data_IF_905393099527
#
_entry.id   IF_905393099527
#
_cell.length_a   1.000
_cell.length_b   1.000
_cell.length_c   1.000
_cell.angle_alpha   90.00
_cell.angle_beta   90.00
_cell.angle_gamma   90.00
#
_symmetry.space_group_name_H-M   'P 1'
#
loop_
_entity.id
_entity.type
_entity.pdbx_description
1 polymer ?
#
# COMPACT_ATOMS: atom_id res chain seq x y z
N UNK A 1 13.99 -46.09 7.58
CA UNK A 1 13.60 -46.36 6.47
C UNK A 1 12.11 -45.35 5.99
N UNK A 2 11.38 -44.86 6.74
CA UNK A 2 10.60 -44.22 6.30
C UNK A 2 10.75 -43.21 6.62
N UNK A 3 11.50 -42.16 7.30
CA UNK A 3 11.63 -40.73 7.01
C UNK A 3 12.56 -40.19 6.01
N UNK A 4 13.59 -41.40 5.63
CA UNK A 4 14.60 -41.09 4.33
C UNK A 4 13.17 -41.38 2.64
N UNK A 5 12.69 -42.01 3.00
CA UNK A 5 11.73 -42.19 1.62
C UNK A 5 10.34 -40.55 1.39
N UNK A 6 10.26 -39.90 2.74
CA UNK A 6 9.28 -38.80 2.58
C UNK A 6 9.90 -37.58 2.49
N UNK A 7 11.12 -37.46 3.22
CA UNK A 7 12.32 -36.44 2.76
C UNK A 7 12.55 -36.54 0.82
N UNK A 8 12.78 -37.83 0.36
CA UNK A 8 13.10 -37.59 -0.99
C UNK A 8 11.53 -37.82 -1.79
N UNK A 9 10.50 -37.34 -1.21
CA UNK A 9 9.17 -37.62 -2.02
C UNK A 9 8.74 -35.74 -2.03
N UNK A 10 9.63 -35.21 -0.97
CA UNK A 10 8.85 -34.12 -0.74
C UNK A 10 9.74 -32.85 -1.36
N UNK A 11 11.18 -33.22 -1.60
CA UNK A 11 12.01 -32.18 -2.12
C UNK A 11 11.68 -31.86 -3.55
N UNK A 12 11.57 -32.62 -3.97
CA UNK A 12 11.03 -32.19 -5.49
C UNK A 12 9.58 -31.63 -5.78
N UNK A 13 8.85 -31.63 -4.90
CA UNK A 13 7.36 -31.16 -4.55
C UNK A 13 7.58 -29.67 -4.07
N UNK A 14 8.90 -29.38 -3.23
CA UNK A 14 9.16 -28.08 -2.71
C UNK A 14 9.85 -27.56 -4.26
N UNK A 15 10.70 -27.96 -4.67
CA UNK A 15 11.25 -27.24 -5.65
C UNK A 15 10.72 -26.96 -7.36
N UNK A 16 9.28 -27.95 -7.51
CA UNK A 16 8.49 -27.45 -8.19
C UNK A 16 7.19 -26.72 -7.45
N UNK A 17 6.91 -26.61 -6.61
CA UNK A 17 6.25 -25.41 -5.80
C UNK A 17 6.75 -23.60 -5.91
N UNK A 18 8.37 -23.60 -5.74
CA UNK A 18 9.07 -22.90 -5.94
C UNK A 18 8.99 -22.42 -7.36
N UNK A 19 9.37 -23.36 -8.48
CA UNK A 19 9.62 -22.55 -9.25
C UNK A 19 8.12 -22.43 -10.04
N UNK A 20 7.12 -22.75 -9.78
CA UNK A 20 5.45 -21.98 -10.12
C UNK A 20 5.49 -20.95 -9.30
N UNK A 21 6.07 -20.63 -8.21
CA UNK A 21 5.49 -19.33 -7.54
C UNK A 21 6.96 -18.19 -7.92
N UNK A 22 7.87 -18.39 -8.38
CA UNK A 22 8.93 -17.96 -8.69
C UNK A 22 8.30 -17.81 -10.51
N UNK A 23 7.69 -17.87 -11.04
CA UNK A 23 7.10 -18.14 -12.63
C UNK A 23 5.93 -16.99 -12.45
N UNK A 24 5.09 -17.16 -11.31
CA UNK A 24 4.00 -16.42 -11.23
C UNK A 24 4.13 -15.12 -10.63
N UNK A 25 5.07 -14.57 -9.69
CA UNK A 25 5.98 -13.61 -9.14
C UNK A 25 6.03 -12.53 -10.54
N UNK A 26 6.90 -13.51 -11.35
CA UNK A 26 7.22 -12.77 -12.47
C UNK A 26 6.97 -12.11 -13.11
N UNK A 27 5.60 -13.20 -13.62
CA UNK A 27 4.62 -12.61 -14.47
C UNK A 27 3.30 -11.29 -14.21
N UNK A 28 3.25 -11.54 -12.56
CA UNK A 28 2.42 -10.48 -12.07
C UNK A 28 3.32 -9.57 -11.81
N UNK A 29 4.38 -9.32 -11.48
CA UNK A 29 5.15 -8.05 -11.96
C UNK A 29 4.95 -7.34 -13.04
N UNK A 30 5.66 -8.54 -14.16
CA UNK A 30 5.49 -8.10 -15.33
C UNK A 30 4.08 -6.97 -15.62
N UNK A 31 2.66 -8.11 -15.69
CA UNK A 31 1.52 -7.38 -15.65
C UNK A 31 1.36 -6.10 -15.19
N UNK A 32 1.76 -6.10 -13.64
CA UNK A 32 1.24 -5.11 -12.93
C UNK A 32 1.97 -3.58 -13.72
N UNK A 33 3.49 -3.64 -13.78
CA UNK A 33 4.39 -3.04 -14.66
C UNK A 33 4.14 -2.17 -16.07
N UNK A 34 3.70 -3.33 -16.37
CA UNK A 34 3.43 -2.74 -18.04
C UNK A 34 1.41 -2.60 -17.66
N UNK A 35 1.18 -2.34 -17.39
CA UNK A 35 0.08 -1.98 -16.94
C UNK A 35 -0.08 -0.44 -16.62
N UNK A 36 0.78 -0.61 -15.30
CA UNK A 36 1.57 0.88 -15.08
C UNK A 36 1.72 2.03 -15.74
N UNK A 37 2.67 1.42 -16.33
CA UNK A 37 3.38 1.78 -17.79
C UNK A 37 2.85 2.44 -18.21
N UNK A 38 2.21 1.91 -18.96
CA UNK A 38 0.76 2.16 -20.01
C UNK A 38 -0.17 3.78 -19.01
N UNK A 39 -0.84 3.23 -17.89
CA UNK A 39 -2.09 4.15 -17.15
C UNK A 39 -0.95 5.14 -16.71
N UNK A 40 0.21 5.67 -16.52
CA UNK A 40 1.05 6.63 -15.97
C UNK A 40 1.90 7.82 -17.38
N UNK A 41 1.79 6.54 -18.75
CA UNK A 41 2.50 7.31 -19.77
C UNK A 41 4.01 7.14 -18.87
N UNK A 42 4.72 6.09 -18.51
CA UNK A 42 6.21 6.38 -17.87
C UNK A 42 6.79 4.82 -18.43
N UNK A 43 8.16 4.66 -18.97
CA UNK A 43 8.55 3.43 -18.90
C UNK A 43 8.23 2.28 -17.70
N UNK A 44 8.19 1.14 -18.12
CA UNK A 44 8.92 -0.01 -16.99
C UNK A 44 9.69 0.04 -16.44
N UNK A 45 10.71 0.23 -16.77
CA UNK A 45 12.02 0.39 -16.13
C UNK A 45 12.27 1.65 -15.16
N UNK A 46 11.66 2.66 -15.44
CA UNK A 46 11.20 3.84 -14.84
C UNK A 46 10.87 3.44 -13.18
N UNK A 47 9.70 2.93 -13.76
CA UNK A 47 8.83 2.44 -12.17
C UNK A 47 9.15 1.20 -11.60
N UNK A 48 10.07 -0.14 -12.04
CA UNK A 48 10.96 -0.75 -11.40
C UNK A 48 11.90 0.23 -10.87
N UNK A 49 12.53 1.13 -11.22
CA UNK A 49 13.62 1.87 -11.14
C UNK A 49 13.59 2.60 -9.53
N UNK A 50 11.80 3.05 -9.28
CA UNK A 50 11.13 3.50 -8.55
C UNK A 50 10.84 2.57 -7.24
N UNK A 51 11.13 1.29 -7.80
CA UNK A 51 10.51 0.44 -6.36
C UNK A 51 11.74 -0.29 -5.79
N UNK A 52 12.91 -0.64 -6.46
CA UNK A 52 14.51 -1.32 -6.30
C UNK A 52 15.17 -0.45 -6.10
N UNK A 53 15.21 0.53 -6.12
CA UNK A 53 16.30 2.13 -5.88
C UNK A 53 15.69 2.44 -4.04
N UNK A 54 16.48 2.65 -3.11
CA UNK A 54 16.37 3.59 -1.89
C UNK A 54 16.54 4.55 -2.05
N UNK A 55 15.70 5.37 -1.88
CA UNK A 55 16.18 6.78 -2.01
C UNK A 55 16.77 7.55 -0.88
N UNK A 56 17.37 8.67 -1.05
CA UNK A 56 18.24 9.07 -0.11
C UNK A 56 17.74 9.47 1.22
N UNK A 57 18.22 8.98 2.79
CA UNK A 57 17.71 9.31 3.87
C UNK A 57 16.57 7.81 4.12
N UNK A 58 16.56 6.44 2.91
CA UNK A 58 15.65 5.90 4.00
C UNK A 58 16.12 4.99 4.27
N UNK A 59 16.24 4.44 5.48
CA UNK A 59 16.52 3.65 6.67
C UNK A 59 16.39 2.00 5.32
N UNK A 60 17.64 1.13 5.43
CA UNK A 60 17.56 -0.18 4.80
C UNK A 60 16.07 -1.06 5.82
N UNK A 61 15.55 -1.00 6.64
CA UNK A 61 14.86 -1.50 7.36
C UNK A 61 13.51 -0.92 6.40
N UNK A 62 13.48 0.13 6.53
CA UNK A 62 11.91 1.06 5.55
C UNK A 62 12.43 0.57 4.29
N UNK A 63 13.26 0.70 3.53
CA UNK A 63 13.20 0.06 1.90
C UNK A 63 12.75 -1.10 2.11
N UNK A 64 12.98 -2.37 2.89
CA UNK A 64 13.04 -3.25 2.69
C UNK A 64 11.34 -3.63 3.28
N UNK A 65 11.09 -3.29 4.27
CA UNK A 65 9.32 -2.76 3.95
C UNK A 65 8.57 -2.66 2.85
N UNK A 66 9.46 -1.60 2.65
CA UNK A 66 8.66 -0.96 1.21
C UNK A 66 8.50 -2.36 0.05
N UNK A 67 9.71 -3.06 -0.13
CA UNK A 67 10.22 -3.85 -1.24
C UNK A 67 8.89 -4.82 -0.88
N UNK A 68 9.11 -5.19 0.10
CA UNK A 68 8.09 -6.41 0.52
C UNK A 68 7.01 -6.45 0.51
N UNK A 69 6.12 -4.95 0.68
CA UNK A 69 5.03 -4.55 0.57
C UNK A 69 4.29 -4.88 -0.33
N UNK A 70 5.73 -3.91 -1.75
CA UNK A 70 4.75 -4.14 -3.26
C UNK A 70 4.91 -5.72 -3.62
N UNK A 71 6.12 -6.48 -2.83
CA UNK A 71 5.64 -7.83 -3.84
C UNK A 71 4.99 -8.40 -3.18
N UNK A 72 4.14 -8.55 -1.52
CA UNK A 72 2.76 -8.97 -1.30
C UNK A 72 1.69 -8.04 -2.12
N UNK A 73 1.75 -7.11 -2.87
CA UNK A 73 0.39 -6.33 -3.20
C UNK A 73 0.36 -6.88 -4.86
N UNK A 74 1.99 -7.14 -5.12
CA UNK A 74 1.83 -7.85 -6.76
C UNK A 74 1.42 -9.11 -6.55
N UNK A 75 1.45 -10.08 -5.73
CA UNK A 75 1.17 -11.14 -5.32
C UNK A 75 -0.37 -11.90 -5.44
N UNK A 76 -0.93 -10.49 -4.76
CA UNK A 76 -2.47 -10.88 -5.03
C UNK A 76 -2.93 -9.47 -5.93
N UNK A 77 -1.93 -8.82 -6.60
CA UNK A 77 -2.57 -7.63 -7.85
C UNK A 77 -3.57 -8.71 -8.83
N UNK A 78 -3.49 -9.80 -9.36
CA UNK A 78 -4.67 -10.23 -9.93
C UNK A 78 -6.06 -10.24 -9.61
N UNK A 79 -6.47 -11.00 -8.24
CA UNK A 79 -7.39 -10.59 -7.73
C UNK A 79 -7.75 -9.15 -7.28
N UNK A 80 -7.44 -8.36 -6.66
CA UNK A 80 -7.40 -7.20 -6.42
C UNK A 80 -7.71 -6.24 -7.47
N UNK A 81 -7.02 -6.17 -8.90
CA UNK A 81 -7.74 -5.81 -10.07
C UNK A 81 -9.01 -5.97 -10.56
N UNK A 82 -8.68 -7.13 -10.13
CA UNK A 82 -10.20 -7.79 -11.01
C UNK A 82 -11.33 -7.07 -10.25
N UNK A 83 -11.37 -7.24 -8.75
CA UNK A 83 -12.73 -6.91 -7.33
C UNK A 83 -12.62 -5.42 -8.11
N UNK A 84 -11.31 -4.58 -7.74
CA UNK A 84 -11.16 -3.25 -8.51
C UNK A 84 -12.20 -2.96 -9.59
N UNK A 85 -11.83 -3.69 -10.57
CA UNK A 85 -12.45 -3.36 -12.00
C UNK A 85 -14.12 -3.59 -11.87
N UNK A 86 -14.69 -4.49 -11.16
CA UNK A 86 -16.27 -5.23 -11.20
C UNK A 86 -16.93 -4.05 -10.33
N UNK A 87 -15.87 -3.03 -9.52
CA UNK A 87 -16.49 -1.86 -8.67
C UNK A 87 -16.79 -0.66 -9.25
N UNK A 88 -16.40 -1.00 -10.74
CA UNK A 88 -15.59 0.46 -12.04
C UNK A 88 -14.47 1.72 -11.24
N UNK A 89 -13.42 0.31 -10.71
CA UNK A 89 -12.08 1.17 -10.37
C UNK A 89 -10.64 0.61 -10.86
N UNK A 90 -9.60 0.98 -10.78
CA UNK A 90 -8.42 0.40 -10.79
C UNK A 90 -7.50 0.38 -9.72
N UNK A 91 -6.73 -0.28 -9.31
CA UNK A 91 -5.92 -0.39 -7.93
C UNK A 91 -4.39 -0.20 -8.12
N UNK A 92 -3.44 0.24 -7.90
CA UNK A 92 -2.44 0.42 -7.41
C UNK A 92 -1.52 1.23 -5.86
N UNK A 93 -0.29 -0.07 -5.98
CA UNK A 93 0.69 0.11 -5.15
C UNK A 93 0.93 2.07 -5.24
N UNK A 94 1.78 2.36 -4.36
CA UNK A 94 2.65 3.58 -4.14
C UNK A 94 3.45 3.38 -2.63
N UNK A 95 4.27 4.17 -2.38
CA UNK A 95 5.89 4.16 -1.80
C UNK A 95 5.48 5.69 -1.49
N UNK A 96 5.77 6.28 0.07
CA UNK A 96 5.64 7.60 0.37
C UNK A 96 6.76 7.27 1.54
N UNK A 97 8.08 7.55 1.32
CA UNK A 97 9.19 7.03 2.19
C UNK A 97 9.21 8.66 2.99
N UNK A 98 8.65 9.55 2.38
CA UNK A 98 9.05 10.72 4.15
C UNK A 98 8.00 10.69 4.74
N UNK A 99 7.00 9.97 4.67
CA UNK A 99 6.06 9.96 5.92
C UNK A 99 6.17 8.02 6.24
N UNK A 100 7.73 7.69 5.77
CA UNK A 100 7.67 5.89 6.34
C UNK A 100 6.66 4.93 5.68
N UNK A 101 5.96 5.53 4.45
CA UNK A 101 4.34 4.84 4.63
C UNK A 101 4.05 3.95 3.20
N UNK A 102 3.16 3.82 2.83
CA UNK A 102 2.88 2.67 1.94
C UNK A 102 1.47 2.85 1.73
N UNK A 103 0.73 3.13 0.35
CA UNK A 103 -0.35 2.17 0.47
C UNK A 103 -1.45 2.05 -1.26
N UNK A 104 -2.49 1.98 -0.94
CA UNK A 104 -3.04 1.35 -2.74
C UNK A 104 -4.23 2.45 -2.60
N UNK A 105 -4.46 3.01 -4.06
CA UNK A 105 -4.73 3.56 -4.67
C UNK A 105 -5.92 3.06 -5.46
N UNK A 106 -7.33 3.34 -5.25
CA UNK A 106 -8.43 3.06 -6.06
C UNK A 106 -8.97 4.45 -6.71
N UNK A 107 -8.27 4.19 -8.18
CA UNK A 107 -8.98 5.52 -9.27
C UNK A 107 -10.19 5.07 -9.73
N UNK A 108 -10.95 5.39 -9.79
CA UNK A 108 -12.26 5.48 -10.99
C UNK A 108 -12.08 5.59 -12.22
N UNK A 109 -12.76 4.48 -13.28
CA UNK A 109 -12.13 4.27 -15.01
C UNK A 109 -12.32 5.50 -15.21
N UNK A 110 -13.60 6.30 -14.91
CA UNK A 110 -13.92 7.36 -15.77
C UNK A 110 -12.79 8.70 -15.56
N UNK A 111 -11.95 8.57 -14.41
CA UNK A 111 -11.25 9.82 -13.16
C UNK A 111 -9.71 9.53 -14.34
N UNK A 112 -9.80 8.30 -15.49
CA UNK A 112 -8.01 8.54 -15.78
C UNK A 112 -7.80 9.24 -17.45
N UNK A 113 -9.18 9.41 -17.51
CA UNK A 113 -8.94 10.65 -19.05
C UNK A 113 -8.66 11.74 -18.50
N UNK A 114 -9.22 12.35 -16.84
CA UNK A 114 -8.77 13.17 -16.84
C UNK A 114 -7.50 13.67 -16.26
N UNK A 115 -7.21 15.22 -16.14
CA UNK A 115 -5.49 15.62 -15.54
C UNK A 115 -4.85 15.20 -14.12
N UNK A 116 -4.41 15.25 -13.89
CA UNK A 116 -3.48 14.45 -12.84
C UNK A 116 -3.79 15.18 -11.44
N UNK A 117 -4.19 16.51 -11.34
CA UNK A 117 -4.87 17.92 -10.33
C UNK A 117 -6.49 16.94 -10.25
N UNK A 118 -6.87 16.57 -11.05
CA UNK A 118 -8.42 16.23 -11.09
C UNK A 118 -8.26 14.87 -11.03
N UNK A 119 -7.99 13.46 -11.47
CA UNK A 119 -7.33 12.31 -10.93
C UNK A 119 -7.39 12.51 -9.15
N UNK A 120 -6.40 13.01 -8.38
CA UNK A 120 -6.00 12.81 -7.19
C UNK A 120 -7.34 13.47 -6.61
N UNK A 121 -8.17 14.23 -6.88
CA UNK A 121 -9.47 14.55 -6.30
C UNK A 121 -10.41 13.58 -6.14
N UNK A 122 -10.34 12.32 -7.38
CA UNK A 122 -10.97 11.58 -7.32
C UNK A 122 -10.98 10.14 -6.75
N UNK A 123 -9.37 9.63 -6.18
CA UNK A 123 -8.98 8.60 -5.74
C UNK A 123 -9.34 8.65 -4.19
N UNK A 124 -9.46 6.97 -4.03
CA UNK A 124 -9.75 6.43 -2.78
C UNK A 124 -8.46 5.99 -2.00
N UNK A 125 -8.08 6.30 -1.32
CA UNK A 125 -5.97 6.05 -0.78
C UNK A 125 -6.49 4.72 0.66
N UNK A 126 -5.85 3.87 0.46
CA UNK A 126 -5.56 3.14 1.61
C UNK A 126 -4.37 3.24 2.46
N UNK A 127 -3.80 3.64 2.87
CA UNK A 127 -2.43 4.17 3.27
C UNK A 127 -1.98 3.95 5.01
N UNK A 128 -1.18 3.22 4.33
CA UNK A 128 -0.45 2.99 6.42
C UNK A 128 1.22 3.71 6.20
N UNK A 129 1.14 5.03 6.97
CA UNK A 129 2.09 5.73 6.91
C UNK A 129 2.22 6.39 8.87
N UNK A 130 3.26 7.11 8.94
CA UNK A 130 3.29 7.53 10.32
C UNK A 130 2.54 8.72 10.92
N UNK A 131 2.13 8.66 11.55
CA UNK A 131 0.84 9.65 12.05
C UNK A 131 1.59 10.12 13.59
N UNK A 132 1.71 11.78 14.14
CA UNK A 132 1.85 12.25 14.69
C UNK A 132 0.86 12.27 15.87
N UNK A 133 0.59 11.63 17.58
CA UNK A 133 -0.69 11.84 18.49
C UNK A 133 -0.21 12.47 19.54
N UNK A 134 -0.78 13.16 20.34
CA UNK A 134 -0.69 13.58 21.78
C UNK A 134 -1.06 12.48 22.44
N UNK A 135 0.06 11.78 23.66
CA UNK A 135 -0.58 11.05 24.64
C UNK A 135 -0.38 11.50 25.91
N UNK A 136 -0.17 12.99 26.22
CA UNK A 136 -0.49 13.80 27.13
C UNK A 136 -1.76 13.77 27.83
N UNK A 137 -2.46 14.50 29.20
CA UNK A 137 -3.56 14.65 29.25
C UNK A 137 -4.25 15.52 28.46
N UNK A 138 -5.73 15.32 28.54
CA UNK A 138 -6.83 16.38 27.64
C UNK A 138 -6.77 17.33 28.44
N UNK A 139 -6.87 18.41 27.73
CA UNK A 139 -6.55 20.24 28.49
C UNK A 139 -8.11 20.03 28.41
N UNK A 140 -8.24 21.74 29.27
CA UNK A 140 -9.48 22.09 28.65
C UNK A 140 -10.09 22.41 27.79
N UNK A 141 -9.23 22.61 26.46
CA UNK A 141 -10.25 23.08 25.19
C UNK A 141 -10.21 21.03 24.72
N UNK A 142 -10.11 20.10 25.51
CA UNK A 142 -11.18 18.97 24.93
C UNK A 142 -9.60 17.96 24.18
N UNK A 143 -8.70 18.93 23.97
CA UNK A 143 -7.27 18.09 23.34
C UNK A 143 -6.59 17.56 24.12
N UNK A 144 -5.45 16.12 23.55
CA UNK A 144 -4.54 15.53 23.61
C UNK A 144 -3.56 16.73 24.48
N UNK A 145 -2.74 17.36 25.15
CA UNK A 145 -1.02 18.10 25.11
C UNK A 145 0.02 17.22 24.79
N UNK A 146 0.81 17.52 24.56
CA UNK A 146 2.64 17.18 24.69
C UNK A 146 2.69 15.83 26.11
N UNK A 147 3.23 14.69 26.28
CA UNK A 147 4.10 14.28 25.56
C UNK A 147 3.33 13.36 23.65
N UNK A 148 4.12 13.60 22.84
CA UNK A 148 3.73 13.29 21.41
C UNK A 148 4.36 11.57 21.15
N UNK A 149 4.17 10.58 20.87
CA UNK A 149 3.99 10.00 19.88
C UNK A 149 3.78 9.71 18.39
N UNK A 150 4.87 9.05 17.97
CA UNK A 150 4.61 8.56 16.68
C UNK A 150 4.50 6.91 16.57
N UNK A 151 3.07 7.35 15.42
CA UNK A 151 3.01 5.37 15.10
C UNK A 151 2.49 5.12 13.59
N UNK A 152 2.36 4.22 13.23
CA UNK A 152 1.96 3.87 11.55
C UNK A 152 0.96 3.31 11.58
N UNK A 153 -0.11 3.86 11.09
CA UNK A 153 -1.52 4.01 11.69
C UNK A 153 -2.22 3.16 10.15
N UNK A 154 -2.89 2.20 9.83
CA UNK A 154 -3.92 2.00 8.30
C UNK A 154 -4.67 3.27 8.51
N UNK A 155 -4.94 3.98 7.58
CA UNK A 155 -6.00 4.80 7.27
C UNK A 155 -6.81 5.28 5.93
N UNK A 156 -7.80 5.59 5.75
CA UNK A 156 -8.32 6.03 4.35
C UNK A 156 -8.49 7.64 4.31
N UNK A 157 -8.23 7.71 2.99
CA UNK A 157 -8.65 9.19 2.61
C UNK A 157 -9.82 8.79 0.88
N UNK A 158 -10.47 10.48 1.33
CA UNK A 158 -11.54 9.96 -0.14
C UNK A 158 -11.86 11.43 -0.34
N UNK A 159 -10.59 12.18 -0.95
CA UNK A 159 -10.69 13.69 -0.94
C UNK A 159 -12.11 14.18 -1.80
N UNK A 160 -12.14 13.60 -2.64
CA UNK A 160 -14.05 14.03 -3.06
C UNK A 160 -15.42 14.01 -1.81
N UNK A 161 -15.07 13.10 -0.85
CA UNK A 161 -15.70 13.14 0.56
C UNK A 161 -15.04 13.98 1.58
N UNK A 162 -14.12 14.98 1.28
CA UNK A 162 -13.32 15.52 2.13
C UNK A 162 -12.81 14.48 3.66
N UNK A 163 -13.02 13.16 3.17
CA UNK A 163 -12.39 12.28 3.78
C UNK A 163 -11.28 12.31 3.81
N UNK A 164 -10.48 12.59 5.15
CA UNK A 164 -9.06 12.13 5.34
C UNK A 164 -8.83 11.56 6.86
N UNK A 165 -7.70 10.78 6.56
CA UNK A 165 -7.05 10.25 8.22
C UNK A 165 -8.04 9.23 9.09
N UNK A 166 -8.97 8.70 7.94
CA UNK A 166 -10.04 8.19 8.65
C UNK A 166 -9.42 6.70 9.09
N UNK A 167 -9.41 5.88 10.40
CA UNK A 167 -10.52 6.70 11.51
C UNK A 167 -9.31 7.87 12.52
N UNK A 168 -8.79 8.08 12.71
CA UNK A 168 -7.64 8.97 13.42
C UNK A 168 -7.40 10.11 13.27
N UNK A 169 -9.14 10.86 13.11
CA UNK A 169 -9.22 11.96 13.33
C UNK A 169 -8.90 12.48 14.52
N UNK A 170 -8.07 13.65 14.59
CA UNK A 170 -7.98 14.32 15.98
C UNK A 170 -9.33 14.92 17.16
N UNK A 171 -10.39 15.07 16.38
CA UNK A 171 -11.64 15.06 17.02
C UNK A 171 -11.94 13.71 17.79
N UNK A 172 -12.13 13.86 19.35
CA UNK A 172 -12.87 13.23 19.88
C UNK A 172 -14.35 14.38 20.08
N UNK A 173 -15.62 13.30 19.26
CA UNK A 173 -16.25 13.96 19.68
C UNK A 173 -16.94 13.80 20.95
N UNK A 174 -17.09 15.09 21.85
CA UNK A 174 -17.39 15.00 23.21
C UNK A 174 -18.46 14.25 23.29
N UNK A 175 -19.15 13.55 22.96
CA UNK A 175 -20.32 12.85 23.47
C UNK A 175 -20.66 13.58 24.58
N UNK A 176 -21.65 14.67 24.41
CA UNK A 176 -22.37 14.96 25.20
C UNK A 176 -23.13 13.85 26.22
N UNK A 177 -22.65 13.96 27.00
CA UNK A 177 -23.36 13.55 29.08
C UNK A 177 -24.50 14.53 28.89
N UNK A 178 -25.43 13.80 28.47
CA UNK A 178 -26.91 14.75 28.68
C UNK A 178 -27.20 13.92 30.17
#
# INVERSE_FOLDING_TARGET
>A
NDSESALNLIAPSIQTAFGKSAVYMIAANFCYLSRRAHLRKRTRISLLRIRTMREPGVTLSLYLTMLLTWQTFTAVFPVVELVARILGHVSFFYSYPNAAGVGIIFEPLPAQCLSMSKRVKQQIRIDWHKFKYNVGDIGRDGYRHPPTRYRNLPHVDIPKRKVKHWPWRRKFIQMNQS
#
